data_IF_127641649669
#
_entry.id   IF_127641649669
#
_cell.length_a   1.000
_cell.length_b   1.000
_cell.length_c   1.000
_cell.angle_alpha   90.00
_cell.angle_beta   90.00
_cell.angle_gamma   90.00
#
_symmetry.space_group_name_H-M   'P 1'
#
loop_
_entity.id
_entity.type
_entity.pdbx_description
1 polymer ?
#
# COMPACT_ATOMS: atom_id res chain seq x y z
N UNK A 1 -13.03 0.56 16.24
CA UNK A 1 -11.25 -0.23 15.90
C UNK A 1 -11.60 -1.00 14.29
N UNK A 2 -10.83 -0.67 13.29
CA UNK A 2 -11.16 -1.30 12.02
C UNK A 2 -10.98 -2.53 12.54
N UNK A 3 -11.48 -3.63 11.24
CA UNK A 3 -11.77 -4.91 11.40
C UNK A 3 -10.61 -6.01 11.68
N UNK A 4 -9.45 -5.13 10.52
CA UNK A 4 -7.89 -5.05 10.04
C UNK A 4 -7.05 -4.65 10.38
N UNK A 5 -5.97 -4.69 11.12
CA UNK A 5 -4.87 -3.95 11.36
C UNK A 5 -4.36 -3.56 9.70
N UNK A 6 -4.02 -2.64 9.21
CA UNK A 6 -3.12 -1.92 7.99
C UNK A 6 -1.82 -1.54 8.94
N UNK A 7 -0.76 -1.95 7.75
CA UNK A 7 0.40 -1.32 8.51
C UNK A 7 0.70 0.18 8.56
N UNK A 8 1.62 0.86 9.09
CA UNK A 8 1.48 1.99 10.00
C UNK A 8 2.39 2.40 8.73
N UNK A 9 2.05 3.68 7.79
CA UNK A 9 3.67 4.38 7.46
C UNK A 9 4.14 4.99 7.76
N UNK A 10 5.54 5.09 8.13
CA UNK A 10 6.30 5.68 8.71
C UNK A 10 7.53 6.41 7.79
N UNK A 11 8.03 7.57 8.71
CA UNK A 11 9.27 8.08 7.88
C UNK A 11 10.78 8.28 9.04
N UNK A 12 11.54 7.99 8.41
CA UNK A 12 12.73 7.47 9.25
C UNK A 12 13.00 8.77 10.08
N UNK A 13 12.66 10.26 8.83
CA UNK A 13 13.22 11.71 9.17
C UNK A 13 12.13 12.30 10.51
N UNK A 14 10.99 11.39 10.40
CA UNK A 14 9.99 12.33 11.35
C UNK A 14 9.32 10.85 12.77
N UNK A 15 10.35 10.31 12.65
CA UNK A 15 10.01 9.20 13.90
C UNK A 15 9.89 9.15 15.27
N UNK A 16 8.99 9.60 16.15
CA UNK A 16 9.33 9.69 17.46
C UNK A 16 9.87 8.17 17.89
N UNK A 17 10.73 7.84 18.53
CA UNK A 17 11.13 6.74 19.45
C UNK A 17 12.15 6.07 18.53
N UNK A 18 13.08 6.86 17.71
CA UNK A 18 14.05 6.47 16.07
C UNK A 18 15.01 5.23 16.79
N UNK A 19 15.10 3.88 16.24
CA UNK A 19 15.68 3.09 16.30
C UNK A 19 17.31 3.23 16.20
N UNK A 20 18.56 2.57 16.45
CA UNK A 20 19.71 3.13 16.30
C UNK A 20 19.79 3.12 14.88
N UNK A 21 19.46 2.29 14.17
CA UNK A 21 19.68 2.53 12.65
C UNK A 21 18.41 3.40 11.79
N UNK A 22 17.52 4.26 12.03
CA UNK A 22 16.68 5.35 11.87
C UNK A 22 17.47 6.48 12.04
N UNK A 23 18.81 6.64 12.90
CA UNK A 23 18.85 7.43 13.63
C UNK A 23 20.79 7.40 12.47
N UNK A 24 20.95 6.62 12.25
CA UNK A 24 22.33 5.97 10.92
C UNK A 24 21.19 6.52 10.03
N UNK A 25 20.68 6.37 9.52
CA UNK A 25 19.92 6.91 7.73
C UNK A 25 19.69 8.60 7.90
N UNK A 26 18.85 8.95 8.96
CA UNK A 26 18.69 10.28 9.32
C UNK A 26 20.08 10.80 9.46
N UNK A 27 21.32 10.63 9.93
CA UNK A 27 22.64 11.12 9.93
C UNK A 27 23.10 11.28 8.51
N UNK A 28 23.28 10.26 7.98
CA UNK A 28 22.75 9.62 5.98
C UNK A 28 22.71 10.75 5.65
N UNK A 29 20.96 11.14 5.87
CA UNK A 29 20.33 11.63 4.81
C UNK A 29 20.77 12.95 5.02
N UNK A 30 20.72 13.84 5.99
CA UNK A 30 21.55 15.11 6.47
C UNK A 30 22.80 15.64 5.55
N UNK A 31 23.70 14.23 5.50
CA UNK A 31 24.87 14.03 4.72
C UNK A 31 24.91 14.51 3.46
N UNK A 32 26.07 14.49 2.82
CA UNK A 32 26.24 13.96 1.35
C UNK A 32 27.28 12.60 1.39
N UNK A 33 26.92 11.89 1.05
CA UNK A 33 26.24 10.21 0.97
C UNK A 33 25.55 8.77 1.31
N UNK A 34 24.07 9.70 0.63
CA UNK A 34 23.22 8.50 0.88
C UNK A 34 23.08 7.63 0.15
N UNK A 35 23.48 8.17 -1.46
CA UNK A 35 23.70 6.94 -2.29
C UNK A 35 24.93 6.05 -3.01
N UNK A 36 25.83 5.93 -1.37
CA UNK A 36 26.84 5.40 -1.24
C UNK A 36 26.47 3.48 -1.31
N UNK A 37 27.37 2.71 -1.40
CA UNK A 37 27.23 1.22 -1.56
C UNK A 37 26.93 0.96 0.08
N UNK A 38 27.91 1.15 0.87
CA UNK A 38 28.17 0.66 2.40
C UNK A 38 26.24 1.08 2.97
N UNK A 39 25.35 1.92 2.63
CA UNK A 39 24.02 2.05 3.14
C UNK A 39 23.11 0.96 2.52
N UNK A 40 23.68 0.32 1.67
CA UNK A 40 22.61 -0.86 1.27
C UNK A 40 22.56 -1.55 2.53
N UNK A 41 23.66 -1.56 3.31
CA UNK A 41 23.58 -2.49 4.36
C UNK A 41 22.87 -2.42 5.64
N UNK A 42 22.92 -1.27 5.64
CA UNK A 42 21.80 -0.29 6.92
C UNK A 42 20.84 0.05 6.56
N UNK A 43 20.30 -0.08 5.16
CA UNK A 43 18.49 -0.58 5.07
C UNK A 43 18.12 -1.46 4.62
N UNK A 44 19.18 -2.68 4.10
CA UNK A 44 18.72 -4.20 4.21
C UNK A 44 18.27 -4.62 6.49
N UNK A 45 19.30 -3.65 6.58
CA UNK A 45 18.88 -4.17 8.60
C UNK A 45 17.41 -3.24 8.53
N UNK A 46 17.21 -2.46 8.17
CA UNK A 46 15.85 -1.32 8.83
C UNK A 46 15.24 -1.81 7.53
N UNK A 47 15.02 -2.57 6.44
CA UNK A 47 14.15 -3.43 6.05
C UNK A 47 13.37 -4.86 7.30
N UNK A 48 14.66 -5.44 8.00
CA UNK A 48 14.20 -6.12 9.00
C UNK A 48 13.63 -6.09 10.37
N UNK A 49 13.96 -4.31 10.31
CA UNK A 49 13.20 -3.83 11.43
C UNK A 49 11.65 -3.19 11.40
N UNK A 50 11.71 -2.88 10.14
CA UNK A 50 10.58 -2.33 9.72
C UNK A 50 9.43 -3.98 9.62
N UNK A 51 10.00 -5.08 9.19
CA UNK A 51 9.04 -6.32 9.36
C UNK A 51 8.85 -6.48 10.66
N UNK A 52 9.82 -6.63 11.80
CA UNK A 52 9.20 -6.94 13.10
C UNK A 52 8.75 -5.92 13.66
N UNK A 53 8.80 -4.61 13.37
CA UNK A 53 7.81 -3.36 13.75
C UNK A 53 6.80 -3.46 12.91
N UNK A 54 5.98 -4.20 12.17
CA UNK A 54 5.07 -3.87 11.52
C UNK A 54 4.68 -2.40 10.76
N UNK A 55 6.06 -1.75 10.79
CA UNK A 55 6.10 -0.48 10.05
C UNK A 55 6.40 -0.43 8.34
N UNK A 56 5.93 0.94 7.85
CA UNK A 56 6.44 0.49 6.38
C UNK A 56 6.81 1.82 6.17
N UNK A 57 8.49 2.16 5.94
CA UNK A 57 8.79 3.18 5.46
C UNK A 57 9.06 3.43 3.74
N UNK A 58 8.65 3.87 3.56
CA UNK A 58 8.03 3.87 1.76
C UNK A 58 9.59 4.30 1.14
N UNK A 59 10.19 5.61 1.39
CA UNK A 59 11.29 6.49 1.30
C UNK A 59 12.56 5.76 1.21
N UNK A 60 12.75 4.84 2.41
CA UNK A 60 14.05 3.92 2.73
C UNK A 60 13.40 2.74 1.66
N UNK A 61 12.46 2.22 1.35
CA UNK A 61 12.51 1.15 0.83
C UNK A 61 12.77 1.72 -0.75
N UNK A 62 12.11 2.60 -1.22
CA UNK A 62 12.51 2.91 -2.83
C UNK A 62 13.87 3.51 -3.16
N UNK A 63 14.62 4.09 -1.87
CA UNK A 63 16.11 4.50 -1.64
C UNK A 63 16.92 2.72 -2.35
N UNK A 64 16.47 2.03 -0.91
CA UNK A 64 17.29 0.66 -1.26
C UNK A 64 16.71 0.15 -2.56
N UNK A 65 15.70 0.12 -3.14
CA UNK A 65 15.31 -0.37 -4.55
C UNK A 65 16.31 0.37 -5.87
N UNK A 66 16.55 1.64 -5.46
CA UNK A 66 17.28 2.54 -6.33
C UNK A 66 18.78 2.19 -6.13
N UNK A 67 19.79 1.90 -5.15
CA UNK A 67 20.83 1.37 -4.78
C UNK A 67 20.86 -0.24 -5.21
N UNK A 68 20.63 -0.72 -5.43
CA UNK A 68 20.24 -1.94 -6.05
C UNK A 68 20.52 -1.68 -7.96
N UNK A 69 19.60 -1.15 -7.60
CA UNK A 69 19.67 -0.38 -9.61
C UNK A 69 21.66 -0.01 -9.97
N UNK A 70 21.79 0.51 -9.00
CA UNK A 70 23.37 1.91 -9.30
C UNK A 70 23.95 0.39 -9.01
N UNK A 71 23.94 -0.46 -8.12
CA UNK A 71 25.13 -1.03 -7.60
C UNK A 71 24.40 -3.03 -7.22
N UNK A 72 24.33 -3.24 -8.70
CA UNK A 72 24.07 -4.54 -9.68
C UNK A 72 24.44 -6.15 -8.35
N UNK A 73 26.03 -5.79 -8.05
CA UNK A 73 26.54 -6.68 -7.20
C UNK A 73 26.11 -6.81 -5.72
N UNK A 74 25.17 -6.09 -5.34
CA UNK A 74 24.72 -5.88 -3.72
C UNK A 74 23.07 -6.47 -4.17
N UNK A 75 22.75 -6.67 -5.06
CA UNK A 75 21.01 -6.91 -5.10
C UNK A 75 20.80 -8.34 -4.17
N UNK A 76 20.01 -8.15 -3.79
CA UNK A 76 19.28 -9.25 -3.22
C UNK A 76 17.82 -9.80 -3.41
N UNK A 77 17.52 -10.98 -3.67
CA UNK A 77 16.00 -11.13 -4.42
C UNK A 77 15.04 -11.43 -3.16
N UNK A 78 15.30 -11.86 -1.75
CA UNK A 78 14.49 -11.82 -0.77
C UNK A 78 14.13 -10.74 -0.20
N UNK A 79 14.89 -9.76 -0.43
CA UNK A 79 14.84 -8.22 0.40
C UNK A 79 14.29 -7.45 -0.88
N UNK A 80 14.15 -7.41 -1.88
CA UNK A 80 13.35 -6.85 -2.80
C UNK A 80 12.17 -7.52 -2.85
N UNK A 81 11.58 -9.09 -2.81
CA UNK A 81 10.63 -9.47 -2.16
C UNK A 81 9.55 -9.00 -1.17
N UNK A 82 10.41 -9.24 -0.23
CA UNK A 82 10.09 -8.44 0.90
C UNK A 82 9.72 -7.30 1.25
N UNK A 83 10.33 -6.08 0.27
CA UNK A 83 9.78 -4.86 -0.56
C UNK A 83 8.19 -4.64 -0.49
N UNK A 84 8.36 -5.84 -1.57
CA UNK A 84 6.98 -5.61 -2.70
C UNK A 84 5.70 -6.36 -1.61
N UNK A 85 6.39 -7.28 -0.78
CA UNK A 85 5.18 -7.65 0.06
C UNK A 85 4.49 -6.70 1.10
N UNK A 86 5.43 -6.23 1.55
CA UNK A 86 5.45 -4.69 2.20
C UNK A 86 4.58 -3.55 1.58
N UNK A 87 4.91 -3.44 0.30
CA UNK A 87 4.17 -2.78 -0.90
C UNK A 87 2.48 -2.93 -1.08
N UNK A 88 2.00 -4.72 -0.81
CA UNK A 88 1.34 -5.16 -0.73
C UNK A 88 0.49 -4.99 0.02
N UNK A 89 0.68 -4.90 1.89
CA UNK A 89 0.04 -4.75 2.66
C UNK A 89 -0.16 -3.46 3.12
N UNK A 90 0.42 -2.13 1.94
CA UNK A 90 0.53 -1.10 2.08
C UNK A 90 -0.87 -0.54 1.03
N UNK A 91 -1.43 -1.37 0.70
CA UNK A 91 -2.67 -0.78 -0.23
C UNK A 91 -3.25 -0.32 0.51
N UNK A 92 -4.60 0.54 0.01
CA UNK A 92 -4.59 1.26 -1.78
C UNK A 92 -3.43 2.13 -2.02
N UNK A 93 -2.13 2.50 -1.29
CA UNK A 93 -1.15 3.26 -2.03
C UNK A 93 -0.78 3.12 -3.19
N UNK A 94 0.16 3.63 -3.86
CA UNK A 94 0.74 3.71 -5.04
C UNK A 94 2.11 2.88 -4.96
N UNK A 95 2.56 2.61 -3.69
CA UNK A 95 3.85 2.34 -3.38
C UNK A 95 4.59 0.53 -3.94
N UNK A 96 3.49 0.27 -3.67
CA UNK A 96 3.33 -1.25 -4.45
C UNK A 96 3.79 -1.37 -5.92
N UNK A 97 2.71 -0.54 -7.09
CA UNK A 97 3.09 -0.05 -8.59
C UNK A 97 4.74 0.77 -8.59
N UNK A 98 4.95 1.66 -7.63
CA UNK A 98 6.12 2.26 -8.09
C UNK A 98 7.49 0.90 -7.73
N UNK A 99 7.03 0.03 -6.65
CA UNK A 99 8.35 -0.90 -6.24
C UNK A 99 8.55 -1.67 -7.13
N UNK A 100 7.38 -2.15 -7.94
CA UNK A 100 7.36 -3.45 -9.50
C UNK A 100 7.95 -2.67 -10.38
N UNK A 101 8.09 -1.22 -10.47
CA UNK A 101 8.54 -0.65 -11.81
C UNK A 101 9.97 -0.41 -11.47
N UNK A 102 10.77 -0.86 -10.05
CA UNK A 102 11.53 -0.69 -10.10
C UNK A 102 12.87 -1.82 -9.36
N UNK A 103 12.04 -2.97 -9.81
CA UNK A 103 12.62 -4.27 -9.89
C UNK A 103 13.65 -4.35 -10.60
N UNK A 104 15.06 -4.57 -10.23
CA UNK A 104 16.36 -5.08 -11.04
C UNK A 104 15.80 -6.50 -12.36
N UNK A 105 15.58 -6.58 -13.49
CA UNK A 105 16.01 -7.49 -14.48
C UNK A 105 16.57 -8.59 -14.08
N UNK A 106 17.80 -9.07 -13.59
CA UNK A 106 18.39 -9.72 -13.12
C UNK A 106 17.85 -11.13 -12.31
N UNK A 107 16.81 -10.14 -10.93
CA UNK A 107 16.19 -11.15 -9.85
C UNK A 107 14.68 -11.11 -10.56
N UNK A 108 14.31 -10.98 -11.70
CA UNK A 108 12.59 -10.53 -11.93
C UNK A 108 11.96 -11.63 -11.85
N UNK A 109 12.79 -12.53 -12.67
CA UNK A 109 12.71 -14.26 -12.37
C UNK A 109 12.44 -15.14 -11.42
N UNK A 110 13.09 -14.33 -10.28
CA UNK A 110 13.21 -15.53 -9.24
C UNK A 110 12.25 -15.43 -8.53
N UNK A 111 11.79 -16.87 -8.19
CA UNK A 111 10.38 -17.30 -7.49
C UNK A 111 9.67 -16.71 -6.80
N UNK A 112 10.21 -16.07 -5.73
CA UNK A 112 9.50 -15.15 -4.52
C UNK A 112 9.38 -13.89 -5.20
N UNK A 113 10.29 -13.02 -5.80
CA UNK A 113 9.61 -11.87 -6.96
C UNK A 113 8.72 -12.06 -7.74
N UNK A 114 8.45 -13.07 -8.37
CA UNK A 114 7.54 -13.40 -9.47
C UNK A 114 6.41 -13.48 -8.55
N UNK A 115 6.20 -14.70 -7.89
CA UNK A 115 5.11 -14.74 -6.47
C UNK A 115 4.75 -13.45 -6.22
N UNK A 116 5.45 -12.80 -5.36
CA UNK A 116 5.39 -11.50 -4.93
C UNK A 116 4.49 -10.29 -5.79
N UNK A 117 5.02 -9.91 -7.17
CA UNK A 117 4.71 -9.40 -8.06
C UNK A 117 3.29 -9.73 -8.71
N UNK A 118 3.12 -10.95 -9.43
CA UNK A 118 1.72 -12.05 -9.41
C UNK A 118 0.07 -11.46 -8.09
N UNK A 119 1.18 -11.88 -7.08
CA UNK A 119 -0.34 -11.84 -5.66
C UNK A 119 -0.48 -10.42 -5.66
N UNK A 120 0.56 -9.20 -5.71
CA UNK A 120 0.08 -8.16 -5.72
C UNK A 120 -0.52 -7.55 -7.05
N UNK A 121 -0.58 -7.98 -7.95
CA UNK A 121 -0.96 -7.80 -9.45
C UNK A 121 -2.42 -7.99 -9.17
N UNK A 122 -2.86 -9.16 -8.84
CA UNK A 122 -3.94 -9.98 -8.47
C UNK A 122 -5.10 -8.97 -7.47
N UNK A 123 -4.27 -8.60 -6.18
CA UNK A 123 -4.87 -7.61 -5.21
C UNK A 123 -5.22 -6.29 -6.09
N UNK A 124 -4.40 -5.80 -6.77
CA UNK A 124 -4.27 -4.65 -7.50
C UNK A 124 -5.67 -4.67 -8.58
N UNK A 125 -5.91 -5.70 -8.91
CA UNK A 125 -6.84 -5.62 -9.74
C UNK A 125 -8.27 -6.70 -9.28
N UNK A 126 -8.56 -6.60 -7.97
CA UNK A 126 -9.56 -6.80 -7.20
C UNK A 126 -9.66 -8.59 -7.52
N UNK A 127 -8.88 -8.99 -8.31
CA UNK A 127 -9.20 -10.47 -8.40
C UNK A 127 -9.34 -11.34 -6.64
N UNK A 128 -10.15 -11.00 -5.65
CA UNK A 128 -9.07 -11.67 -4.28
C UNK A 128 -9.81 -13.71 -4.51
N UNK A 129 -10.70 -13.55 -5.23
CA UNK A 129 -11.01 -14.73 -5.02
C UNK A 129 -10.09 -16.29 -5.34
N UNK A 130 -9.12 -15.55 -6.82
CA UNK A 130 -8.30 -15.89 -7.65
C UNK A 130 -7.11 -15.87 -6.29
N UNK A 131 -6.82 -15.16 -5.96
CA UNK A 131 -5.54 -14.57 -4.79
C UNK A 131 -5.87 -15.75 -3.66
N UNK A 132 -7.25 -16.20 -2.99
CA UNK A 132 -7.39 -17.29 -2.19
C UNK A 132 -6.86 -18.34 -2.41
N UNK A 133 -7.28 -18.45 -4.40
CA UNK A 133 -6.48 -20.00 -4.51
C UNK A 133 -5.07 -20.43 -4.50
N UNK A 134 -4.24 -19.32 -5.12
CA UNK A 134 -2.46 -19.17 -4.71
C UNK A 134 -1.94 -19.32 -3.73
N UNK A 135 -1.37 -20.48 -3.51
CA UNK A 135 -0.51 -20.08 -2.79
C UNK A 135 0.96 -19.18 -2.84
N UNK A 136 0.82 -18.25 -1.46
CA UNK A 136 1.84 -17.11 -1.75
C UNK A 136 2.95 -17.26 -0.59
N UNK A 137 3.74 -18.13 0.09
CA UNK A 137 4.75 -19.08 0.81
C UNK A 137 5.52 -17.73 1.49
N UNK A 138 5.95 -17.63 0.79
CA UNK A 138 6.68 -16.01 0.67
C UNK A 138 6.41 -14.98 1.52
N UNK A 139 5.11 -14.28 1.24
CA UNK A 139 4.09 -13.43 1.49
C UNK A 139 3.77 -13.56 2.50
N UNK A 140 3.08 -15.00 3.05
CA UNK A 140 3.14 -15.14 4.52
C UNK A 140 3.46 -15.23 5.60
N UNK A 141 5.22 -15.70 5.26
CA UNK A 141 6.21 -15.16 6.43
C UNK A 141 6.40 -14.32 7.00
N UNK A 142 5.64 -12.70 6.19
CA UNK A 142 5.48 -12.11 6.71
C UNK A 142 4.65 -11.06 7.59
N UNK A 143 4.82 -10.93 9.26
CA UNK A 143 3.54 -10.97 10.19
C UNK A 143 2.68 -9.91 9.68
N UNK A 144 1.27 -9.89 9.66
CA UNK A 144 0.54 -9.26 9.88
C UNK A 144 -0.12 -9.19 7.78
N UNK A 145 0.45 -9.91 7.42
CA UNK A 145 0.14 -10.20 5.91
C UNK A 145 -1.10 -10.32 5.42
N UNK A 146 -1.78 -11.40 5.77
CA UNK A 146 -2.93 -11.46 5.58
C UNK A 146 -3.84 -10.76 5.99
N UNK A 147 -3.81 -10.37 7.42
CA UNK A 147 -4.76 -9.24 7.76
C UNK A 147 -4.34 -7.94 6.97
N UNK A 148 -3.37 -7.27 6.56
CA UNK A 148 -3.24 -6.46 5.71
C UNK A 148 -4.05 -6.69 4.39
N UNK A 149 -4.05 -7.77 3.78
CA UNK A 149 -4.98 -8.12 2.63
C UNK A 149 -6.47 -8.24 2.84
N UNK A 150 -6.59 -8.62 4.18
CA UNK A 150 -8.52 -8.64 4.52
C UNK A 150 -8.32 -6.57 4.49
N UNK A 151 -7.77 -6.37 5.34
CA UNK A 151 -8.11 -4.44 5.48
C UNK A 151 -7.91 -4.19 4.48
N UNK A 152 -7.49 -4.16 3.28
CA UNK A 152 -7.25 -3.64 1.79
C UNK A 152 -8.87 -4.54 1.00
N UNK A 153 -9.04 -5.64 0.98
CA UNK A 153 -10.60 -6.09 0.30
C UNK A 153 -11.71 -5.06 1.49
N UNK A 154 -11.56 -5.03 2.70
CA UNK A 154 -12.99 -4.34 3.05
C UNK A 154 -13.01 -3.29 2.60
N UNK A 155 -11.79 -2.72 3.24
CA UNK A 155 -11.66 -0.99 2.26
C UNK A 155 -11.91 -0.56 0.86
N UNK A 156 -11.80 -1.82 0.03
CA UNK A 156 -12.16 -1.87 -1.47
C UNK A 156 -13.68 -1.98 -1.60
N UNK A 157 -14.12 -3.00 -0.89
CA UNK A 157 -16.06 -3.01 -1.02
C UNK A 157 -17.04 -2.25 -0.53
N UNK A 158 -16.03 -1.09 0.82
CA UNK A 158 -16.79 -0.11 1.82
C UNK A 158 -16.60 1.33 0.63
N UNK A 159 -15.88 1.19 -0.71
CA UNK A 159 -15.44 2.08 -1.32
C UNK A 159 -16.69 2.40 -2.66
N UNK A 160 -16.89 0.49 -3.09
CA UNK A 160 -17.22 0.58 -4.51
C UNK A 160 -18.58 0.08 -4.35
N UNK A 161 -19.00 -0.35 -3.12
CA UNK A 161 -20.44 -1.01 -3.04
C UNK A 161 -21.25 0.07 -2.28
N UNK A 162 -22.48 0.17 -2.44
CA UNK A 162 -23.65 0.36 -1.52
C UNK A 162 -24.31 -0.39 -0.51
N UNK A 163 -24.46 -1.50 -1.39
CA UNK A 163 -25.13 -3.16 -0.97
C UNK A 163 -24.54 -4.18 -0.95
N UNK A 164 -24.35 -5.15 -0.22
CA UNK A 164 -22.80 -6.33 -0.69
C UNK A 164 -23.95 -7.58 -0.23
N UNK A 165 -24.18 -8.76 -1.16
CA UNK A 165 -24.75 -10.01 -0.56
C UNK A 165 -23.32 -10.71 0.68
N UNK A 166 -23.73 -11.17 1.42
CA UNK A 166 -23.17 -11.77 2.44
C UNK A 166 -22.54 -12.78 1.88
N UNK A 167 -22.92 -13.55 0.92
CA UNK A 167 -22.05 -14.24 0.18
C UNK A 167 -20.62 -14.11 -0.93
N UNK A 168 -20.95 -13.56 -0.88
CA UNK A 168 -20.01 -12.30 -2.10
C UNK A 168 -18.84 -11.84 -1.37
N UNK A 169 -18.91 -11.40 0.06
CA UNK A 169 -18.04 -11.29 1.09
C UNK A 169 -17.31 -11.89 1.52
N UNK A 170 -17.95 -13.20 2.35
CA UNK A 170 -17.41 -14.14 2.13
C UNK A 170 -16.60 -15.06 1.27
N UNK A 171 -16.87 -14.72 -0.11
CA UNK A 171 -15.85 -15.27 -1.11
C UNK A 171 -14.73 -14.58 -1.27
N UNK A 172 -14.98 -13.33 -1.56
CA UNK A 172 -13.79 -12.14 -1.20
C UNK A 172 -12.68 -12.30 0.04
N UNK A 173 -13.25 -12.21 1.11
CA UNK A 173 -12.29 -12.26 2.33
C UNK A 173 -12.24 -13.57 3.08
N UNK A 174 -12.60 -14.61 2.28
CA UNK A 174 -12.24 -16.42 2.45
C UNK A 174 -12.47 -16.47 4.45
N UNK A 175 -13.76 -15.94 4.55
CA UNK A 175 -13.77 -16.16 6.24
C UNK A 175 -14.70 -16.98 6.59
N UNK A 176 -15.35 -17.23 7.63
CA UNK A 176 -16.25 -17.79 7.51
C UNK A 176 -17.49 -17.38 8.36
N UNK A 177 -18.73 -17.26 8.46
CA UNK A 177 -20.01 -16.86 8.53
C UNK A 177 -19.62 -15.99 10.11
N UNK A 178 -19.28 -16.57 11.41
CA UNK A 178 -18.58 -16.20 12.36
C UNK A 178 -18.49 -14.65 12.37
N UNK A 179 -17.04 -14.49 11.59
CA UNK A 179 -16.04 -13.53 11.57
C UNK A 179 -16.40 -12.16 10.66
N UNK A 180 -17.66 -13.02 9.79
CA UNK A 180 -18.45 -11.93 8.50
C UNK A 180 -19.19 -10.95 9.69
N UNK A 181 -19.70 -11.72 10.74
CA UNK A 181 -20.73 -10.67 11.97
C UNK A 181 -19.67 -9.85 12.59
N UNK A 182 -18.37 -9.83 12.94
CA UNK A 182 -17.36 -9.09 13.43
C UNK A 182 -17.10 -7.93 12.63
N UNK A 183 -16.82 -8.13 11.35
CA UNK A 183 -16.43 -7.25 10.73
C UNK A 183 -17.60 -6.29 10.06
N UNK A 184 -18.88 -6.84 10.27
CA UNK A 184 -19.86 -5.93 9.78
C UNK A 184 -20.15 -5.06 11.19
N UNK A 185 -19.97 -5.29 12.69
CA UNK A 185 -19.81 -4.61 13.53
C UNK A 185 -18.57 -3.74 13.91
N UNK A 186 -17.54 -4.20 13.38
CA UNK A 186 -16.36 -3.36 13.61
C UNK A 186 -16.43 -1.95 12.56
N UNK A 187 -16.78 -2.46 11.10
CA UNK A 187 -17.16 -1.41 9.83
C UNK A 187 -18.11 -0.23 10.34
N UNK A 188 -19.08 -0.95 11.12
CA UNK A 188 -20.71 -0.40 11.37
C UNK A 188 -21.59 -0.07 10.14
N UNK A 189 -21.22 -1.65 9.48
CA UNK A 189 -22.32 -2.08 8.66
C UNK A 189 -23.62 -2.68 8.99
N UNK A 190 -24.37 -2.32 8.59
CA UNK A 190 -26.03 -2.93 8.62
C UNK A 190 -26.35 -3.77 8.30
N UNK A 191 -26.96 -4.92 8.85
CA UNK A 191 -27.29 -6.06 8.16
C UNK A 191 -29.15 -6.32 7.53
N UNK A 192 -29.36 -6.25 6.10
CA UNK A 192 -31.35 -6.53 5.42
C UNK A 192 -31.03 -7.28 5.21
N UNK A 193 -31.77 -8.57 6.09
CA UNK A 193 -31.83 -9.87 5.62
C UNK A 193 -29.94 -10.86 5.04
N UNK A 194 -29.99 -11.14 3.77
CA UNK A 194 -29.25 -11.28 3.46
C UNK A 194 -28.43 -10.36 2.52
N UNK A 195 -28.28 -8.49 2.92
CA UNK A 195 -27.74 -8.02 2.20
C UNK A 195 -26.78 -6.98 3.08
N UNK A 196 -25.72 -6.83 3.27
CA UNK A 196 -24.93 -5.79 3.95
C UNK A 196 -25.06 -4.81 2.66
N UNK A 197 -25.40 -3.28 3.73
CA UNK A 197 -25.60 -2.46 3.66
C UNK A 197 -24.47 -1.59 4.41
N UNK A 198 -24.10 -1.00 3.15
CA UNK A 198 -22.32 -0.28 3.85
C UNK A 198 -22.84 1.52 3.75
N UNK A 199 -22.33 1.37 4.93
CA UNK A 199 -22.21 2.64 5.36
C UNK A 199 -21.46 4.23 4.39
N UNK A 200 -22.48 4.95 4.10
CA UNK A 200 -22.38 6.40 2.90
C UNK A 200 -20.85 6.53 3.15
N UNK A 201 -19.96 6.73 2.27
CA UNK A 201 -18.49 7.83 2.60
C UNK A 201 -18.58 8.44 1.19
N UNK A 202 -17.70 9.52 1.07
CA UNK A 202 -17.06 10.35 0.28
C UNK A 202 -17.02 9.73 -1.14
N UNK A 203 -16.55 8.33 -1.52
CA UNK A 203 -16.02 7.54 -2.24
C UNK A 203 -17.60 7.08 -2.84
N UNK A 204 -18.14 6.41 -1.44
CA UNK A 204 -19.67 5.46 -2.20
C UNK A 204 -20.75 6.41 -2.59
N UNK A 205 -20.62 7.91 -2.16
CA UNK A 205 -21.52 8.51 -3.06
C UNK A 205 -21.25 9.39 -4.28
N UNK A 206 -22.75 9.71 -4.77
CA UNK A 206 -22.94 10.14 -5.80
C UNK A 206 -22.11 11.96 -5.77
N UNK A 207 -20.59 12.29 -6.02
CA UNK A 207 -20.78 13.48 -6.35
C UNK A 207 -21.75 14.11 -7.34
N UNK A 208 -22.37 14.68 -7.23
CA UNK A 208 -22.74 16.00 -8.51
C UNK A 208 -21.44 16.99 -8.58
N UNK A 209 -20.42 16.66 -9.90
CA UNK A 209 -19.47 17.54 -10.26
C UNK A 209 -20.68 18.65 -10.97
N UNK A 210 -20.33 19.48 -9.82
CA UNK A 210 -20.83 21.14 -10.56
C UNK A 210 -20.06 21.80 -11.58
N UNK A 211 -20.37 21.66 -12.66
CA UNK A 211 -19.49 22.19 -14.02
C UNK A 211 -20.55 23.25 -13.86
N UNK A 212 -19.38 24.47 -13.37
CA UNK A 212 -19.99 25.74 -13.39
C UNK A 212 -18.54 26.36 -13.01
N UNK A 213 -18.01 26.94 -14.38
CA UNK A 213 -17.19 27.70 -14.77
C UNK A 213 -17.00 28.78 -13.54
N UNK A 214 -15.77 28.65 -13.25
CA UNK A 214 -15.96 29.88 -12.07
C UNK A 214 -15.36 31.09 -12.67
N UNK A 215 -15.81 32.10 -13.71
CA UNK A 215 -15.21 32.75 -13.95
C UNK A 215 -15.27 34.05 -12.78
N UNK A 216 -13.94 34.18 -12.54
CA UNK A 216 -14.13 35.26 -11.84
C UNK A 216 -13.56 37.09 -12.48
N UNK A 217 -14.07 38.11 -11.96
CA UNK A 217 -14.46 39.01 -12.73
C UNK A 217 -12.93 39.49 -13.23
N UNK A 218 -11.80 39.12 -11.85
CA UNK A 218 -10.03 39.37 -12.06
C UNK A 218 -9.42 38.35 -13.01
N UNK A 219 -10.03 37.50 -13.08
CA UNK A 219 -9.37 36.37 -14.50
C UNK A 219 -9.93 37.07 -15.98
N UNK A 220 -11.19 37.55 -15.73
CA UNK A 220 -11.27 38.67 -17.28
C UNK A 220 -10.86 39.96 -17.52
N UNK A 221 -10.41 40.34 -15.98
CA UNK A 221 -9.53 41.90 -16.12
C UNK A 221 -7.89 41.98 -16.40
N UNK A 222 -7.35 40.76 -16.39
CA UNK A 222 -6.24 39.62 -17.01
C UNK A 222 -6.47 40.01 -18.39
N UNK A 223 -7.68 39.44 -19.13
CA UNK A 223 -7.60 39.72 -20.73
C UNK A 223 -7.69 40.93 -21.06
N UNK A 224 -9.08 41.79 -20.42
CA UNK A 224 -9.07 42.78 -20.66
C UNK A 224 -8.05 43.98 -20.72
N UNK A 225 -6.87 44.08 -19.41
CA UNK A 225 -5.62 44.43 -19.70
C UNK A 225 -4.52 44.26 -20.77
N UNK A 226 -4.74 43.00 -21.25
CA UNK A 226 -3.92 42.50 -22.66
C UNK A 226 -4.24 43.08 -23.77
N UNK A 227 -5.47 43.42 -23.63
CA UNK A 227 -6.08 43.61 -24.99
C UNK A 227 -6.46 45.37 -24.94
N UNK A 228 -5.95 45.63 -23.91
CA UNK A 228 -6.17 47.79 -23.77
C UNK A 228 -5.01 48.05 -24.17
N UNK A 229 -3.87 47.47 -24.25
CA UNK A 229 -2.69 47.83 -24.90
C UNK A 229 -1.95 47.99 -25.77
#
# INVERSE_FOLDING_TARGET
MPAFQQQTIVDFVTAEGASPTQQQLQAVHNGRGFCEEANVKVLETYLAEQVQSKTVDIDANVALLKLYQVYPATVNAEKVATILVKGIMTLPSTFFTGASTMVPESIREDANVTAALHTGFMLQSCLFEDFWKEDAPFAEKVPGFLESVRAYIVTAISRSHSAISMDVVKAKLNVSDKEVADIVAAEKWTVADTLIQITPNENNQMQAKKVQENIEFEDVLKVIHTLSR
#
